data_IF_490012633852
#
_entry.id   IF_490012633852
#
_cell.length_a   1.000
_cell.length_b   1.000
_cell.length_c   1.000
_cell.angle_alpha   90.00
_cell.angle_beta   90.00
_cell.angle_gamma   90.00
#
_symmetry.space_group_name_H-M   'P 1'
#
loop_
_entity.id
_entity.type
_entity.pdbx_description
1 polymer ?
#
# COMPACT_ATOMS: atom_id res chain seq x y z
N UNK A 1 -16.65 15.53 1.54
CA UNK A 1 -15.76 15.27 2.42
C UNK A 1 -15.88 13.42 2.70
N UNK A 2 -15.50 12.40 2.70
CA UNK A 2 -15.64 11.55 2.92
C UNK A 2 -14.91 11.00 4.94
N UNK A 3 -15.99 10.70 5.72
CA UNK A 3 -15.59 10.43 7.21
C UNK A 3 -15.26 9.32 7.60
N UNK A 4 -14.54 8.90 8.60
CA UNK A 4 -14.30 7.70 8.98
C UNK A 4 -15.63 7.43 9.50
N UNK A 5 -16.18 5.82 9.60
CA UNK A 5 -16.71 5.46 9.99
C UNK A 5 -16.90 5.16 11.77
N UNK A 6 -15.84 5.54 12.05
CA UNK A 6 -14.91 4.99 13.73
C UNK A 6 -13.83 5.85 13.63
N UNK A 7 -13.57 6.12 14.96
CA UNK A 7 -12.46 6.84 15.78
C UNK A 7 -11.08 6.18 15.60
N UNK A 8 -11.41 4.66 16.14
CA UNK A 8 -9.91 3.88 14.98
C UNK A 8 -9.71 3.93 14.14
N UNK A 9 -10.55 4.25 12.70
CA UNK A 9 -10.35 3.72 11.05
C UNK A 9 -9.51 4.77 11.47
N UNK A 10 -9.91 6.03 11.57
CA UNK A 10 -8.65 7.49 11.80
C UNK A 10 -7.44 7.23 12.19
N UNK A 11 -7.51 6.94 13.50
CA UNK A 11 -6.44 6.77 14.12
C UNK A 11 -5.38 5.84 13.57
N UNK A 12 -5.87 4.51 12.78
CA UNK A 12 -4.90 3.64 11.96
C UNK A 12 -4.45 4.49 10.81
N UNK A 13 -5.26 4.88 9.96
CA UNK A 13 -4.90 5.49 9.19
C UNK A 13 -3.82 6.62 9.25
N UNK A 14 -4.32 7.39 9.86
CA UNK A 14 -3.11 8.39 10.24
C UNK A 14 -1.42 7.96 10.81
N UNK A 15 -1.59 6.76 11.71
CA UNK A 15 -0.19 6.07 12.15
C UNK A 15 0.71 4.98 10.75
N UNK A 16 -0.61 4.56 10.08
CA UNK A 16 -0.45 3.22 8.93
C UNK A 16 -0.50 3.93 7.16
N UNK A 17 -1.10 4.84 7.14
CA UNK A 17 -1.67 4.54 5.61
C UNK A 17 -0.99 6.04 5.15
N UNK A 18 -0.96 7.38 5.99
CA UNK A 18 -1.11 8.46 5.34
C UNK A 18 0.07 8.50 5.30
N UNK A 19 0.29 9.71 4.22
CA UNK A 19 1.66 9.58 3.80
C UNK A 19 2.44 10.86 4.41
N UNK A 20 3.42 10.63 4.88
CA UNK A 20 4.29 11.65 5.31
C UNK A 20 5.88 11.71 4.77
N UNK A 21 6.20 12.89 4.95
CA UNK A 21 7.63 12.63 4.79
C UNK A 21 8.66 12.56 5.32
N UNK A 22 9.65 12.61 5.24
CA UNK A 22 10.95 12.59 5.69
C UNK A 22 11.63 12.90 7.78
N UNK A 23 10.50 13.61 7.40
CA UNK A 23 10.28 14.44 9.10
C UNK A 23 8.88 14.31 9.76
N UNK A 24 8.36 13.49 8.99
CA UNK A 24 7.22 12.79 9.67
C UNK A 24 5.51 13.74 9.45
N UNK A 25 6.34 15.06 8.81
CA UNK A 25 4.69 15.54 8.33
C UNK A 25 4.29 15.29 7.00
N UNK A 26 2.62 15.28 7.86
CA UNK A 26 1.46 14.88 6.83
C UNK A 26 1.57 15.41 5.35
N UNK A 27 1.76 14.61 4.65
CA UNK A 27 1.75 15.36 3.00
C UNK A 27 0.03 14.95 2.28
N UNK A 28 -1.01 14.28 3.05
CA UNK A 28 -1.82 13.86 2.79
C UNK A 28 -3.09 14.82 3.72
N UNK A 29 -4.01 15.20 3.47
CA UNK A 29 -4.88 16.08 4.53
C UNK A 29 -5.87 15.19 4.76
N UNK A 30 -6.44 14.53 4.01
CA UNK A 30 -7.90 13.76 3.55
C UNK A 30 -7.94 12.42 3.37
N UNK A 31 -8.44 11.73 3.88
CA UNK A 31 -8.20 10.19 3.10
C UNK A 31 -8.96 10.41 1.62
N UNK A 32 -9.30 10.99 1.19
CA UNK A 32 -9.40 11.44 -0.77
C UNK A 32 -8.02 11.19 -1.24
N UNK A 33 -6.93 11.97 -0.61
CA UNK A 33 -6.15 12.18 -1.02
C UNK A 33 -4.93 11.10 -1.05
N UNK A 34 -5.56 10.40 -0.43
CA UNK A 34 -4.91 8.58 -0.12
C UNK A 34 -5.08 8.02 -1.11
N UNK A 35 -6.76 7.82 -1.46
CA UNK A 35 -7.82 7.85 -2.84
C UNK A 35 -6.95 7.93 -4.07
N UNK A 36 -6.83 9.22 -4.31
CA UNK A 36 -6.14 9.92 -5.38
C UNK A 36 -4.55 9.29 -5.91
N UNK A 37 -4.00 9.31 -4.57
CA UNK A 37 -2.42 8.92 -4.59
C UNK A 37 -2.42 7.51 -5.54
N UNK A 38 -3.09 6.19 -4.94
CA UNK A 38 -3.49 5.60 -5.10
C UNK A 38 -4.15 5.03 -6.44
N UNK A 39 -5.03 5.63 -7.00
CA UNK A 39 -5.73 5.72 -8.19
C UNK A 39 -4.71 6.15 -9.11
N UNK A 40 -3.75 7.51 -8.97
CA UNK A 40 -2.39 7.96 -10.02
C UNK A 40 -1.66 6.87 -10.08
N UNK A 41 -1.09 6.38 -8.76
CA UNK A 41 -0.23 4.91 -9.10
C UNK A 41 -0.59 3.85 -9.98
N UNK A 42 -1.75 3.53 -9.68
CA UNK A 42 -1.83 2.20 -10.26
C UNK A 42 -2.54 2.64 -12.05
N UNK A 43 -2.92 3.70 -12.36
CA UNK A 43 -3.66 3.42 -13.79
C UNK A 43 -2.30 3.72 -14.52
N UNK A 44 -1.12 3.96 -13.75
CA UNK A 44 0.25 4.33 -14.52
C UNK A 44 0.31 3.41 -15.89
N UNK A 45 -0.27 1.78 -15.72
CA UNK A 45 0.48 0.86 -16.25
C UNK A 45 -1.00 0.73 -17.45
N UNK A 46 -1.74 1.18 -17.47
CA UNK A 46 -2.88 1.52 -17.99
C UNK A 46 -2.63 2.20 -19.67
N UNK A 47 -3.39 1.72 -20.59
CA UNK A 47 -3.18 2.22 -21.70
C UNK A 47 -3.85 3.63 -21.91
N UNK A 48 -4.73 3.77 -21.34
CA UNK A 48 -5.13 5.34 -21.11
C UNK A 48 -5.24 5.59 -19.36
N UNK A 49 -4.48 6.04 -19.04
CA UNK A 49 -4.23 6.47 -17.31
C UNK A 49 -5.14 7.56 -17.15
N UNK A 50 -5.21 8.93 -17.47
CA UNK A 50 -6.27 9.49 -17.13
C UNK A 50 -7.95 9.00 -17.08
N UNK A 51 -8.43 8.04 -17.84
CA UNK A 51 -9.46 7.26 -17.64
C UNK A 51 -9.22 6.82 -16.60
N UNK A 52 -8.39 5.34 -16.38
CA UNK A 52 -8.65 4.64 -15.21
C UNK A 52 -8.29 4.90 -13.78
N UNK A 53 -7.45 6.20 -13.90
CA UNK A 53 -6.93 6.87 -12.79
C UNK A 53 -8.68 7.30 -11.93
N UNK A 54 -9.18 7.93 -13.12
CA UNK A 54 -10.96 8.65 -12.37
C UNK A 54 -11.94 7.11 -11.98
N UNK A 55 -11.74 6.26 -12.94
CA UNK A 55 -12.55 4.49 -12.68
C UNK A 55 -11.96 4.27 -11.14
N UNK A 56 -10.58 4.50 -11.14
CA UNK A 56 -9.87 3.91 -9.79
C UNK A 56 -10.17 4.43 -8.35
N UNK A 57 -10.29 5.70 -8.82
CA UNK A 57 -10.55 6.76 -7.49
C UNK A 57 -12.43 6.74 -7.19
N UNK A 58 -12.81 6.74 -8.67
CA UNK A 58 -14.19 6.09 -7.51
C UNK A 58 -14.94 4.97 -7.33
N UNK A 59 -14.00 4.27 -7.67
CA UNK A 59 -14.09 2.34 -6.82
C UNK A 59 -14.04 3.13 -5.62
N UNK A 60 -12.38 3.70 -5.19
CA UNK A 60 -12.09 3.76 -3.89
C UNK A 60 -12.97 4.58 -3.11
N UNK A 61 -13.74 5.48 -3.82
CA UNK A 61 -13.97 6.79 -2.67
C UNK A 61 -15.25 5.49 -2.14
N UNK A 62 -15.64 6.48 -0.76
CA UNK A 62 -16.13 6.69 0.36
C UNK A 62 -16.24 4.46 0.59
N UNK A 63 -14.83 4.44 1.01
CA UNK A 63 -14.82 3.12 1.10
C UNK A 63 -15.36 1.67 0.71
N UNK A 64 -15.73 1.90 -0.95
CA UNK A 64 -16.26 0.97 -1.55
C UNK A 64 -15.74 -0.44 -1.97
N UNK A 65 -14.51 -0.18 -2.54
CA UNK A 65 -13.30 -0.85 -2.41
C UNK A 65 -11.74 -0.49 -1.11
N UNK A 66 -11.75 -1.74 -0.50
CA UNK A 66 -10.71 -1.63 0.20
C UNK A 66 -9.28 -2.12 0.05
N UNK A 67 -7.66 -1.74 -0.88
CA UNK A 67 -6.65 -2.63 -1.15
C UNK A 67 -6.45 -2.90 0.25
N UNK A 68 -5.56 -3.68 -0.07
CA UNK A 68 -4.54 -4.59 0.63
C UNK A 68 -3.80 -3.88 1.39
N UNK A 69 -3.43 -3.89 2.83
CA UNK A 69 -2.48 -2.71 3.43
C UNK A 69 -1.12 -1.85 2.62
N UNK A 70 -0.51 -3.07 2.03
CA UNK A 70 0.94 -2.59 1.22
C UNK A 70 1.01 -1.48 -0.26
N UNK A 71 -0.57 -2.02 -0.71
CA UNK A 71 -1.06 -0.95 -1.51
C UNK A 71 -1.60 -0.03 -1.29
N UNK A 72 -2.27 0.05 0.02
CA UNK A 72 -2.61 1.08 0.43
C UNK A 72 -1.25 2.08 0.83
N UNK A 73 -0.62 1.66 1.53
CA UNK A 73 0.44 2.57 2.49
C UNK A 73 1.67 2.68 1.21
N UNK A 74 2.17 2.03 0.42
CA UNK A 74 2.82 1.79 -0.60
C UNK A 74 3.28 2.54 -2.18
N UNK A 75 1.78 2.48 -2.56
CA UNK A 75 1.22 3.00 -3.94
C UNK A 75 1.58 4.62 -3.99
N UNK A 76 2.32 4.66 -5.37
CA UNK A 76 2.67 6.33 -5.27
C UNK A 76 3.40 6.92 -4.55
N UNK A 77 3.97 6.12 -3.35
CA UNK A 77 5.28 6.89 -2.57
C UNK A 77 6.81 6.66 -3.20
N UNK A 78 7.49 7.56 -3.01
CA UNK A 78 8.87 7.94 -3.31
C UNK A 78 9.60 6.40 -2.95
N UNK A 79 8.88 5.83 -2.40
CA UNK A 79 9.90 4.63 -1.43
C UNK A 79 10.11 3.52 -2.55
N UNK A 80 10.63 2.55 -2.65
CA UNK A 80 11.26 1.27 -3.54
C UNK A 80 10.13 0.06 -1.90
N UNK A 81 9.61 -0.15 -2.30
CA UNK A 81 8.90 -1.06 -2.06
C UNK A 81 7.79 -1.72 -2.74
N UNK A 82 7.44 -3.48 -2.18
CA UNK A 82 7.28 -4.11 -2.70
C UNK A 82 5.18 -4.00 -2.55
N UNK A 83 4.30 -4.34 -3.38
CA UNK A 83 2.71 -3.89 -3.39
C UNK A 83 2.15 -5.48 -2.64
N UNK A 84 3.11 -6.47 -2.21
CA UNK A 84 2.56 -7.67 -2.06
C UNK A 84 2.67 -7.68 -0.33
N UNK A 85 1.22 -8.69 0.63
CA UNK A 85 1.06 -8.54 1.71
C UNK A 85 2.27 -9.85 2.01
N UNK A 86 2.60 -11.08 1.66
CA UNK A 86 2.95 -12.34 1.82
C UNK A 86 3.67 -13.09 0.43
N UNK A 87 4.61 -13.39 1.23
CA UNK A 87 5.65 -14.00 0.14
C UNK A 87 5.70 -15.42 0.41
N UNK A 88 6.24 -16.71 -0.99
CA UNK A 88 5.73 -17.61 -0.52
C UNK A 88 7.04 -18.33 -1.09
N UNK A 89 7.94 -18.50 0.10
CA UNK A 89 9.26 -19.30 -0.13
C UNK A 89 9.37 -20.92 -0.19
N UNK A 90 10.48 -21.51 -0.69
CA UNK A 90 10.42 -22.61 -1.09
C UNK A 90 10.24 -23.49 0.36
N UNK A 91 10.64 -24.56 0.33
CA UNK A 91 10.47 -26.18 1.15
C UNK A 91 11.91 -25.44 1.63
N UNK A 92 12.02 -25.53 3.02
CA UNK A 92 12.91 -25.68 4.16
C UNK A 92 13.52 -26.90 4.60
N UNK A 93 14.63 -27.41 3.67
CA UNK A 93 15.61 -28.58 4.15
C UNK A 93 15.98 -28.96 5.55
N UNK A 94 16.09 -29.75 5.84
CA UNK A 94 16.29 -30.12 6.83
C UNK A 94 18.07 -30.76 7.22
N UNK A 95 18.25 -29.59 6.95
CA UNK A 95 19.78 -29.50 7.47
C UNK A 95 19.88 -28.04 7.69
N UNK A 96 21.43 -28.05 8.00
CA UNK A 96 21.48 -26.21 8.84
C UNK A 96 21.94 -25.07 7.71
N UNK A 97 22.55 -25.89 6.67
CA UNK A 97 22.60 -24.95 5.59
C UNK A 97 21.73 -24.82 4.47
N UNK A 98 20.53 -25.64 4.50
CA UNK A 98 19.33 -25.07 4.48
C UNK A 98 18.23 -24.07 4.87
N UNK A 99 18.41 -24.74 6.24
CA UNK A 99 17.79 -24.05 7.37
C UNK A 99 18.20 -22.46 7.10
N UNK A 100 19.67 -22.03 7.13
CA UNK A 100 20.12 -20.52 6.72
C UNK A 100 19.94 -20.03 5.50
N UNK A 101 19.78 -20.78 4.27
CA UNK A 101 19.29 -20.32 3.09
C UNK A 101 18.31 -19.88 3.09
N UNK A 102 17.41 -20.47 3.54
CA UNK A 102 15.83 -20.02 3.21
C UNK A 102 15.71 -18.77 4.28
N UNK A 103 16.05 -18.81 5.45
CA UNK A 103 16.22 -17.55 6.36
C UNK A 103 16.53 -16.65 5.44
N UNK A 104 17.98 -16.27 4.95
CA UNK A 104 18.45 -15.32 4.19
C UNK A 104 17.45 -14.82 2.74
N UNK A 105 16.88 -16.24 2.30
CA UNK A 105 15.95 -15.96 1.39
C UNK A 105 14.75 -15.03 1.95
N UNK A 106 14.61 -15.41 3.09
CA UNK A 106 13.51 -14.25 3.67
C UNK A 106 13.41 -13.09 3.75
N UNK A 107 14.61 -13.06 4.68
CA UNK A 107 15.55 -11.44 4.38
C UNK A 107 15.73 -10.80 3.47
N UNK A 108 16.06 -11.72 2.37
CA UNK A 108 16.23 -10.39 1.07
C UNK A 108 15.04 -10.16 0.44
N UNK A 109 13.65 -10.58 0.88
CA UNK A 109 12.77 -10.26 0.19
C UNK A 109 11.95 -9.34 1.35
#
# INVERSE_FOLDING_TARGET
MSDFPMAISQQIWDMKYRLKDQNGTFLEHTVEDTWRRMAKALSKAEADPKKWETIFFNTLTDFKFLPAGRITAGSGTERNVTLFNCFVMGVIPDSMSGIFDMLKEAALT
#
